data_IF_435403910730
#
_entry.id   IF_435403910730
#
_cell.length_a   1.000
_cell.length_b   1.000
_cell.length_c   1.000
_cell.angle_alpha   90.00
_cell.angle_beta   90.00
_cell.angle_gamma   90.00
#
_symmetry.space_group_name_H-M   'P 1'
#
loop_
_entity.id
_entity.type
_entity.pdbx_description
1 polymer ?
#
# COMPACT_ATOMS: atom_id res chain seq x y z
N UNK A 1 -1.46 -5.90 -10.71
CA UNK A 1 -1.34 -6.65 -12.25
C UNK A 1 -0.58 -7.51 -12.30
N UNK A 2 0.77 -7.36 -11.74
CA UNK A 2 1.74 -8.60 -11.99
C UNK A 2 1.85 -9.73 -10.69
N UNK A 3 0.94 -9.01 -9.48
CA UNK A 3 0.67 -10.47 -8.59
C UNK A 3 -0.24 -11.20 -9.05
N UNK A 4 -1.46 -10.94 -9.71
CA UNK A 4 -2.43 -11.68 -9.98
C UNK A 4 -2.41 -12.65 -11.85
N UNK A 5 -1.78 -11.22 -12.38
CA UNK A 5 -1.88 -11.73 -13.72
C UNK A 5 -0.45 -12.68 -13.60
N UNK A 6 0.74 -12.25 -14.57
CA UNK A 6 2.00 -12.82 -14.21
C UNK A 6 2.92 -11.86 -14.36
N UNK A 7 4.39 -11.87 -13.65
CA UNK A 7 5.04 -11.04 -14.54
C UNK A 7 6.65 -11.36 -15.59
N UNK A 8 7.51 -12.15 -15.23
CA UNK A 8 8.73 -12.68 -15.97
C UNK A 8 7.88 -14.58 -15.95
N UNK A 9 7.31 -15.28 -14.90
CA UNK A 9 7.12 -16.92 -15.37
C UNK A 9 5.85 -16.53 -15.70
N UNK A 10 5.57 -17.18 -16.63
CA UNK A 10 4.01 -17.09 -17.44
C UNK A 10 2.71 -18.79 -16.60
N UNK A 11 3.96 -19.84 -16.06
CA UNK A 11 3.45 -20.05 -15.25
C UNK A 11 3.29 -20.76 -13.86
N UNK A 12 3.67 -19.69 -13.08
CA UNK A 12 3.49 -19.15 -11.99
C UNK A 12 2.04 -19.20 -11.77
N UNK A 13 1.32 -19.76 -10.24
CA UNK A 13 0.12 -19.67 -10.21
C UNK A 13 -0.58 -18.27 -9.60
N UNK A 14 -1.42 -17.43 -9.74
CA UNK A 14 -1.51 -15.96 -9.29
C UNK A 14 -1.87 -16.12 -7.71
N UNK A 15 -1.51 -14.94 -7.21
CA UNK A 15 -0.92 -14.38 -5.95
C UNK A 15 -2.70 -13.93 -5.70
N UNK A 16 -3.34 -14.01 -4.57
CA UNK A 16 -4.35 -13.16 -4.30
C UNK A 16 -3.85 -11.57 -4.09
N UNK A 17 -4.61 -11.22 -4.62
CA UNK A 17 -4.12 -9.45 -4.91
C UNK A 17 -5.25 -8.37 -5.11
N UNK A 18 -5.11 -7.48 -4.05
CA UNK A 18 -6.35 -6.41 -4.66
C UNK A 18 -5.88 -5.25 -4.54
N UNK A 19 -5.95 -4.55 -6.24
CA UNK A 19 -5.65 -2.93 -5.59
C UNK A 19 -7.01 -2.13 -4.91
N UNK A 20 -6.82 -1.61 -3.82
CA UNK A 20 -8.13 -0.65 -3.43
C UNK A 20 -7.96 0.67 -4.12
N UNK A 21 -7.71 1.00 -5.50
CA UNK A 21 -7.51 1.98 -5.83
C UNK A 21 -8.15 1.93 -6.88
N UNK A 22 -8.78 0.69 -7.72
CA UNK A 22 -9.51 0.11 -8.81
C UNK A 22 -11.15 0.06 -8.60
N UNK A 23 -11.85 0.39 -7.55
CA UNK A 23 -13.13 0.50 -7.50
C UNK A 23 -13.84 1.83 -7.16
N UNK A 24 -13.20 2.44 -8.55
CA UNK A 24 -14.27 4.06 -8.63
C UNK A 24 -15.57 4.25 -8.01
N UNK A 25 -16.58 3.26 -8.12
CA UNK A 25 -17.82 3.59 -7.59
C UNK A 25 -17.80 3.59 -6.24
N UNK A 26 -16.83 3.01 -5.38
CA UNK A 26 -16.66 3.18 -4.37
C UNK A 26 -15.86 4.64 -3.76
N UNK A 27 -15.27 4.72 -4.08
CA UNK A 27 -14.35 5.64 -4.18
C UNK A 27 -15.28 6.83 -4.38
N UNK A 28 -16.00 7.21 -5.31
CA UNK A 28 -16.88 8.52 -5.46
C UNK A 28 -18.04 8.20 -4.41
N UNK A 29 -18.67 7.52 -4.10
CA UNK A 29 -19.48 7.37 -2.94
C UNK A 29 -19.21 7.73 -1.78
N UNK A 30 -18.53 6.99 -1.51
CA UNK A 30 -17.91 6.76 -0.03
C UNK A 30 -17.09 8.53 0.51
N UNK A 31 -16.15 8.77 -0.28
CA UNK A 31 -15.63 10.47 -0.67
C UNK A 31 -17.16 11.43 -0.19
N UNK A 32 -18.17 11.29 -0.88
CA UNK A 32 -19.54 11.91 -1.30
C UNK A 32 -19.97 12.24 -0.31
N UNK A 33 -20.18 10.88 0.66
CA UNK A 33 -20.98 10.41 1.71
C UNK A 33 -20.49 10.87 2.84
N UNK A 34 -18.82 10.71 3.43
CA UNK A 34 -18.18 10.44 4.44
C UNK A 34 -16.66 11.41 4.10
N UNK A 35 -16.00 10.64 4.01
CA UNK A 35 -14.46 11.36 3.10
C UNK A 35 -13.48 10.29 2.69
N UNK A 36 -12.47 11.44 2.19
CA UNK A 36 -11.23 10.43 1.15
C UNK A 36 -10.33 9.79 2.59
N UNK A 37 -10.41 10.27 3.55
CA UNK A 37 -9.50 10.16 4.42
C UNK A 37 -9.70 8.35 4.65
N UNK A 38 -10.98 7.81 4.95
CA UNK A 38 -11.34 6.83 5.50
C UNK A 38 -11.85 5.78 4.33
N UNK A 39 -11.80 6.09 3.42
CA UNK A 39 -12.02 5.18 1.85
C UNK A 39 -11.16 4.17 1.61
N UNK A 40 -9.78 3.97 2.30
CA UNK A 40 -9.20 2.68 2.33
C UNK A 40 -9.29 1.92 3.02
N UNK A 41 -9.28 2.78 4.63
CA UNK A 41 -9.57 2.26 6.06
C UNK A 41 -10.75 0.98 5.61
N UNK A 42 -12.00 1.88 4.68
CA UNK A 42 -13.25 0.84 4.85
C UNK A 42 -13.33 -0.04 3.70
N UNK A 43 -12.30 -0.07 2.83
CA UNK A 43 -12.45 -1.53 1.72
C UNK A 43 -11.19 -2.34 2.86
N UNK A 44 -10.35 -2.21 3.92
CA UNK A 44 -9.29 -2.95 4.78
C UNK A 44 -10.49 -4.01 5.72
N UNK A 45 -11.46 -2.55 5.89
CA UNK A 45 -12.50 -3.86 6.85
C UNK A 45 -13.32 -4.70 6.08
N UNK A 46 -13.65 -4.30 4.84
CA UNK A 46 -14.54 -4.66 4.26
C UNK A 46 -14.11 -6.22 3.91
N UNK A 47 -12.22 -6.20 3.23
CA UNK A 47 -11.84 -7.32 2.72
C UNK A 47 -10.53 -8.06 3.47
N UNK A 48 -9.89 -7.02 4.59
CA UNK A 48 -8.72 -7.70 4.81
C UNK A 48 -8.82 -8.79 6.14
N UNK A 49 -8.04 -10.16 5.80
CA UNK A 49 -8.31 -10.86 6.82
C UNK A 49 -7.23 -10.64 7.81
N UNK A 50 -7.15 -11.48 8.73
CA UNK A 50 -6.10 -11.73 10.06
C UNK A 50 -5.10 -12.49 9.02
N UNK A 51 -3.62 -12.60 9.00
CA UNK A 51 -2.57 -12.78 8.18
C UNK A 51 -2.34 -12.35 6.70
N UNK A 52 -3.28 -11.47 6.02
CA UNK A 52 -3.52 -10.53 4.64
C UNK A 52 -2.11 -9.32 4.95
N UNK A 53 -2.15 -9.23 3.94
CA UNK A 53 -0.85 -8.04 3.73
C UNK A 53 -1.53 -7.14 3.01
N UNK A 54 -0.92 -5.73 3.86
CA UNK A 54 -1.47 -4.62 3.99
C UNK A 54 -0.62 -3.58 2.89
N UNK A 55 -0.58 -3.79 1.69
CA UNK A 55 1.13 -3.24 1.18
C UNK A 55 0.81 -1.47 0.61
N UNK A 56 1.82 -0.01 1.01
CA UNK A 56 1.24 0.92 0.82
C UNK A 56 2.69 1.63 0.06
N UNK A 57 2.63 2.17 -0.38
CA UNK A 57 3.27 3.25 -1.18
C UNK A 57 3.06 4.84 -0.79
N UNK A 58 3.64 5.26 -0.31
CA UNK A 58 3.96 7.12 -0.07
C UNK A 58 5.18 7.93 -0.08
N UNK A 59 5.45 8.71 -0.83
CA UNK A 59 6.47 9.31 -1.22
C UNK A 59 6.91 10.39 -0.18
N UNK A 60 6.02 10.62 0.90
CA UNK A 60 5.68 11.64 2.32
C UNK A 60 5.68 10.52 3.62
N UNK A 61 5.42 9.62 3.46
CA UNK A 61 4.72 8.55 4.32
C UNK A 61 3.81 9.01 5.54
N UNK A 62 2.91 10.01 5.42
CA UNK A 62 1.88 10.86 5.62
C UNK A 62 2.01 11.34 7.11
N UNK A 63 1.33 12.54 7.53
CA UNK A 63 1.77 13.79 8.08
C UNK A 63 0.35 14.04 8.98
N UNK A 64 0.42 13.67 10.22
CA UNK A 64 -1.32 13.91 11.37
C UNK A 64 -1.58 15.89 11.06
N UNK A 65 -0.26 15.90 11.19
CA UNK A 65 -0.44 17.74 11.45
C UNK A 65 -1.05 18.77 9.73
N UNK A 66 -0.02 18.16 8.81
CA UNK A 66 -0.46 18.76 7.47
C UNK A 66 -1.88 18.23 7.03
N UNK A 67 -2.59 17.00 7.70
CA UNK A 67 -3.14 15.96 7.02
C UNK A 67 -2.84 15.55 5.88
N UNK A 68 -1.89 14.96 5.72
CA UNK A 68 -1.43 14.86 4.18
C UNK A 68 -1.64 12.87 4.38
N UNK A 69 -1.73 12.17 3.15
CA UNK A 69 -2.06 10.74 3.43
C UNK A 69 -2.76 10.14 4.48
N UNK A 70 -3.82 10.80 5.32
CA UNK A 70 -4.46 10.27 6.21
C UNK A 70 -5.25 8.97 5.53
N UNK A 71 -5.67 8.91 4.47
CA UNK A 71 -6.07 7.65 3.93
C UNK A 71 -5.35 6.40 4.14
N UNK A 72 -4.01 6.70 4.06
CA UNK A 72 -3.00 5.11 4.25
C UNK A 72 -2.96 5.33 5.88
N UNK A 73 -2.61 6.22 6.32
CA UNK A 73 -2.95 5.89 8.30
C UNK A 73 -3.75 5.47 8.49
N UNK A 74 -4.82 6.07 7.75
CA UNK A 74 -6.41 4.89 9.05
C UNK A 74 -6.69 3.54 8.30
N UNK A 75 -5.78 3.58 6.73
CA UNK A 75 -5.93 2.12 6.33
C UNK A 75 -5.02 1.01 7.01
N UNK A 76 -3.56 1.85 7.57
CA UNK A 76 -2.70 1.05 8.74
C UNK A 76 -3.50 0.87 9.53
N UNK A 77 -4.00 1.69 9.97
CA UNK A 77 -4.34 1.49 11.58
C UNK A 77 -5.55 0.52 11.86
N UNK A 78 -6.53 0.28 10.74
CA UNK A 78 -7.50 -0.64 10.38
C UNK A 78 -6.74 -2.17 10.13
N UNK A 79 -5.60 -2.05 9.48
CA UNK A 79 -5.23 -2.95 9.06
C UNK A 79 -4.47 -3.85 10.42
N UNK A 80 -3.75 -3.04 11.31
CA UNK A 80 -3.04 -3.07 12.33
C UNK A 80 -4.43 -3.96 13.29
N UNK A 81 -5.65 -3.28 13.21
CA UNK A 81 -6.29 -3.93 14.47
C UNK A 81 -7.34 -5.22 13.66
N UNK A 82 -7.10 -5.61 12.31
CA UNK A 82 -7.58 -6.69 11.79
C UNK A 82 -6.43 -7.82 11.86
N UNK A 83 -5.08 -7.25 12.63
CA UNK A 83 -4.23 -8.61 12.14
C UNK A 83 -3.19 -8.92 10.86
N UNK A 84 -3.80 -7.78 9.86
CA UNK A 84 -2.68 -7.73 9.21
C UNK A 84 -1.74 -7.33 9.15
N UNK A 85 -0.52 -7.52 8.07
CA UNK A 85 1.13 -7.26 8.38
C UNK A 85 0.85 -6.00 7.85
N UNK A 86 1.61 -5.13 7.59
CA UNK A 86 1.50 -3.72 7.08
C UNK A 86 3.17 -3.34 6.55
N UNK A 87 3.41 -3.03 5.43
CA UNK A 87 4.15 -3.16 4.45
C UNK A 87 4.13 -1.98 4.02
N UNK A 88 5.22 -1.29 4.18
CA UNK A 88 5.45 0.25 3.02
C UNK A 88 6.67 0.61 2.62
N UNK A 89 6.34 0.99 0.89
CA UNK A 89 7.57 2.08 0.82
C UNK A 89 7.11 3.60 0.90
N UNK A 90 8.42 4.02 1.37
CA UNK A 90 8.07 5.30 2.10
C UNK A 90 9.55 6.15 1.12
N UNK A 91 9.21 7.56 1.20
CA UNK A 91 10.32 8.86 1.17
C UNK A 91 10.13 9.98 1.95
N UNK A 92 10.99 10.36 1.32
CA UNK A 92 11.29 12.02 2.64
C UNK A 92 11.68 11.26 3.50
N UNK A 93 11.14 12.38 4.75
CA UNK A 93 10.96 11.85 6.16
C UNK A 93 10.60 10.67 6.61
N UNK A 94 9.70 9.98 5.94
CA UNK A 94 8.92 8.37 6.52
C UNK A 94 7.78 8.78 6.71
N UNK A 95 7.14 9.93 7.30
CA UNK A 95 6.03 10.01 8.37
C UNK A 95 6.00 9.04 8.90
N UNK A 96 4.59 8.93 8.88
CA UNK A 96 3.87 8.30 10.26
C UNK A 96 3.80 6.72 10.27
N UNK A 97 3.69 6.40 8.44
CA UNK A 97 3.73 4.79 8.09
C UNK A 97 5.06 4.52 8.72
N UNK A 98 6.24 5.35 8.72
CA UNK A 98 7.73 4.34 9.47
C UNK A 98 7.69 4.22 10.80
N UNK A 99 6.57 4.49 11.51
CA UNK A 99 6.49 4.33 12.59
C UNK A 99 5.26 3.42 12.77
N UNK A 100 4.64 2.79 12.19
CA UNK A 100 3.12 1.93 12.11
C UNK A 100 3.48 0.45 11.26
N UNK A 101 4.21 1.01 10.25
CA UNK A 101 4.84 -0.35 9.78
C UNK A 101 5.49 -1.90 10.00
N UNK A 102 4.69 -2.19 9.99
CA UNK A 102 6.15 -4.16 10.41
C UNK A 102 7.23 -3.89 9.49
N UNK A 103 7.24 -3.79 8.44
CA UNK A 103 7.98 -3.38 7.61
C UNK A 103 8.15 -2.54 6.72
N UNK A 104 9.23 -1.72 6.46
CA UNK A 104 9.52 -0.67 5.49
C UNK A 104 10.33 -0.86 4.74
N UNK A 105 10.37 0.24 3.15
CA UNK A 105 11.93 0.51 2.75
C UNK A 105 11.87 2.11 2.26
N UNK A 106 12.49 2.80 2.92
CA UNK A 106 12.96 4.23 3.11
C UNK A 106 13.65 4.81 2.09
N UNK A 107 13.49 4.84 1.16
CA UNK A 107 14.22 5.93 -0.06
C UNK A 107 14.41 7.19 0.51
N UNK A 108 15.34 7.47 0.71
CA UNK A 108 16.07 8.89 1.55
C UNK A 108 16.21 9.66 1.00
N UNK A 109 15.01 10.34 -0.06
CA UNK A 109 15.29 11.72 -1.23
C UNK A 109 14.22 12.19 -0.88
N UNK A 110 14.60 13.40 -1.59
CA UNK A 110 13.45 14.62 -1.23
C UNK A 110 12.50 14.98 -2.34
N UNK A 111 13.17 14.16 -3.50
CA UNK A 111 12.65 14.40 -5.00
C UNK A 111 11.59 13.22 -5.02
N UNK A 112 10.20 13.82 -5.70
CA UNK A 112 9.09 13.10 -5.25
C UNK A 112 9.30 11.57 -6.55
N UNK A 113 9.94 12.46 -7.69
CA UNK A 113 9.95 11.40 -8.65
C UNK A 113 11.29 10.41 -8.48
N UNK A 114 11.78 10.92 -8.15
CA UNK A 114 13.18 9.51 -7.76
C UNK A 114 12.67 8.92 -6.51
N UNK A 115 11.62 8.98 -5.89
CA UNK A 115 10.99 8.40 -4.85
C UNK A 115 9.93 7.37 -5.36
N UNK A 116 9.61 8.06 -6.45
CA UNK A 116 8.38 6.71 -7.25
C UNK A 116 9.08 5.89 -8.04
N UNK A 117 10.11 6.21 -8.81
CA UNK A 117 11.18 5.24 -9.75
C UNK A 117 11.69 4.03 -8.68
N UNK A 118 12.36 4.67 -7.77
CA UNK A 118 12.43 3.78 -6.72
C UNK A 118 11.29 2.59 -6.20
N UNK A 119 10.66 3.31 -6.05
CA UNK A 119 9.10 2.23 -5.44
C UNK A 119 8.55 1.66 -6.45
N UNK A 120 8.86 1.36 -7.73
CA UNK A 120 8.86 1.04 -9.09
C UNK A 120 9.41 -0.20 -9.00
N UNK A 121 10.95 0.19 -9.13
CA UNK A 121 12.09 -0.60 -8.92
C UNK A 121 11.83 -1.79 -7.90
N UNK A 122 11.38 -1.50 -6.81
CA UNK A 122 11.66 -2.43 -5.68
C UNK A 122 10.42 -3.02 -5.95
N UNK A 123 8.94 -2.41 -6.30
CA UNK A 123 7.52 -3.44 -6.43
C UNK A 123 8.20 -4.44 -7.71
N UNK A 124 9.02 -4.24 -8.58
CA UNK A 124 9.51 -4.88 -9.93
C UNK A 124 10.19 -6.07 -9.37
N UNK A 125 11.21 -5.73 -8.53
CA UNK A 125 12.45 -7.05 -7.92
C UNK A 125 11.79 -7.71 -6.80
N UNK A 126 10.65 -7.37 -6.09
CA UNK A 126 9.41 -8.03 -5.31
C UNK A 126 8.59 -9.32 -6.36
N UNK A 127 8.37 -8.70 -7.06
CA UNK A 127 7.86 -9.48 -8.54
C UNK A 127 8.71 -10.67 -9.32
N UNK A 128 10.12 -10.31 -9.60
CA UNK A 128 10.87 -10.60 -10.13
C UNK A 128 11.00 -11.99 -8.73
N UNK A 129 11.60 -11.99 -7.87
CA UNK A 129 11.84 -12.40 -6.48
C UNK A 129 10.34 -13.62 -6.52
N UNK A 130 9.39 -13.46 -6.56
CA UNK A 130 8.28 -14.14 -5.93
C UNK A 130 7.82 -14.95 -7.82
N UNK A 131 8.40 -14.70 -8.33
CA UNK A 131 8.22 -15.70 -9.60
C UNK A 131 9.42 -16.96 -10.07
N UNK A 132 10.62 -16.44 -8.99
CA UNK A 132 11.24 -17.10 -9.30
C UNK A 132 11.34 -18.23 -8.12
N UNK A 133 10.49 -17.85 -7.13
CA UNK A 133 10.80 -18.44 -6.20
C UNK A 133 8.95 -19.30 -5.06
N UNK A 134 8.27 -19.30 -6.64
CA UNK A 134 6.85 -20.42 -6.16
C UNK A 134 6.54 -20.78 -7.51
#
# INVERSE_FOLDING_TARGET
GELVCTFNNKKRKPFSAISLTTNNAALTAWSNDFNFDSFFERQVKANGKRGDILFLLSTGGGNKKSKASMNLISAANEGRKKGLKIISLIGKGGGELKKISDIYIHVKNNNTAVIQEAHMSILHAICIYLDNNK
#
